data_IF_719928851226
#
_entry.id   IF_719928851226
#
_cell.length_a   1.000
_cell.length_b   1.000
_cell.length_c   1.000
_cell.angle_alpha   90.00
_cell.angle_beta   90.00
_cell.angle_gamma   90.00
#
_symmetry.space_group_name_H-M   'P 1'
#
loop_
_entity.id
_entity.type
_entity.pdbx_description
1 polymer ?
#
# COMPACT_ATOMS: atom_id res chain seq x y z
N UNK A 1 -19.32 -2.61 -3.10
CA UNK A 1 -19.36 -0.80 -2.76
C UNK A 1 -17.71 -0.18 -2.34
N UNK A 2 -16.55 -0.86 -1.66
CA UNK A 2 -15.55 -0.18 -1.51
C UNK A 2 -14.70 0.73 -2.60
N UNK A 3 -14.61 -0.66 -3.53
CA UNK A 3 -13.84 -0.33 -4.60
C UNK A 3 -14.45 0.85 -5.75
N UNK A 4 -15.74 0.84 -5.57
CA UNK A 4 -16.93 2.22 -6.27
C UNK A 4 -16.30 3.41 -5.38
N UNK A 5 -16.15 3.40 -4.42
CA UNK A 5 -15.85 4.68 -3.61
C UNK A 5 -14.44 4.91 -3.87
N UNK A 6 -13.41 4.10 -4.11
CA UNK A 6 -11.94 4.71 -4.13
C UNK A 6 -11.53 4.85 -5.70
N UNK A 7 -12.27 4.83 -6.92
CA UNK A 7 -12.68 4.59 -7.99
C UNK A 7 -13.01 5.98 -8.35
N UNK A 8 -13.99 6.59 -7.23
CA UNK A 8 -14.78 7.91 -6.77
C UNK A 8 -13.92 8.89 -6.09
N UNK A 9 -12.38 8.50 -5.91
CA UNK A 9 -11.50 9.62 -4.99
C UNK A 9 -12.15 9.38 -3.53
N UNK A 10 -13.22 8.99 -3.23
CA UNK A 10 -13.48 8.91 -1.74
C UNK A 10 -13.14 7.33 -0.89
N UNK A 11 -11.68 7.71 -1.13
CA UNK A 11 -10.93 6.91 0.26
C UNK A 11 -9.67 7.69 1.14
N UNK A 12 -9.54 6.83 2.12
CA UNK A 12 -8.29 7.50 2.76
C UNK A 12 -6.84 7.82 2.23
N UNK A 13 -6.56 8.98 2.53
CA UNK A 13 -5.11 9.48 2.02
C UNK A 13 -4.46 8.21 2.01
N UNK A 14 -4.00 7.21 2.74
CA UNK A 14 -2.82 6.29 2.45
C UNK A 14 -3.25 5.58 1.39
N UNK A 15 -4.77 5.23 1.26
CA UNK A 15 -4.72 4.05 0.33
C UNK A 15 -4.82 4.79 -1.53
N UNK A 16 -4.85 6.16 -1.32
CA UNK A 16 -4.37 7.15 -2.38
C UNK A 16 -2.36 6.56 -2.93
N UNK A 17 -1.90 6.98 -1.71
CA UNK A 17 -0.43 7.00 -1.69
C UNK A 17 -0.39 5.76 -1.73
N UNK A 18 -0.73 4.33 -1.92
CA UNK A 18 -0.53 3.18 -1.98
C UNK A 18 -1.05 3.12 -3.58
N UNK A 19 -1.47 3.46 -3.79
CA UNK A 19 -1.97 3.41 -5.25
C UNK A 19 -1.14 4.14 -6.46
N UNK A 20 -0.86 4.96 -5.83
CA UNK A 20 0.53 6.20 -6.19
C UNK A 20 2.23 5.16 -6.71
N UNK A 21 2.76 4.75 -5.31
CA UNK A 21 3.13 3.84 -5.27
C UNK A 21 3.46 2.71 -6.02
N UNK A 22 1.91 1.78 -5.93
CA UNK A 22 1.72 0.80 -6.69
C UNK A 22 1.69 1.23 -7.93
N UNK A 23 1.69 2.54 -8.46
CA UNK A 23 1.80 2.74 -9.83
C UNK A 23 0.17 1.52 -10.50
N UNK A 24 -0.96 2.06 -9.79
CA UNK A 24 -1.98 1.60 -10.04
C UNK A 24 -2.87 3.31 -10.00
N UNK A 25 -3.76 2.86 -11.64
CA UNK A 25 -4.97 4.08 -11.73
C UNK A 25 -6.05 3.36 -11.01
N UNK A 26 -6.21 4.54 -9.90
CA UNK A 26 -7.63 4.40 -9.33
C UNK A 26 -8.78 4.44 -10.22
N UNK A 27 -8.92 4.84 -11.15
CA UNK A 27 -10.49 4.60 -11.65
C UNK A 27 -10.46 3.32 -12.51
N UNK A 28 -9.38 2.53 -12.64
CA UNK A 28 -9.37 1.15 -13.37
C UNK A 28 -9.03 0.30 -12.02
N UNK A 29 -9.04 0.48 -11.22
CA UNK A 29 -8.39 -0.57 -9.96
C UNK A 29 -9.36 -1.85 -10.07
N UNK A 30 -8.86 -2.58 -9.89
CA UNK A 30 -9.23 -4.15 -9.82
C UNK A 30 -9.46 -4.88 -9.05
N UNK A 31 -10.04 -5.66 -8.35
CA UNK A 31 -10.01 -6.41 -6.61
C UNK A 31 -8.62 -7.58 -6.96
N UNK A 32 -8.06 -7.74 -7.70
CA UNK A 32 -6.71 -8.26 -7.91
C UNK A 32 -6.02 -7.17 -7.50
N UNK A 33 -5.66 -5.67 -7.71
CA UNK A 33 -4.55 -4.69 -7.39
C UNK A 33 -4.37 -4.47 -6.49
N UNK A 34 -6.10 -4.46 -5.15
CA UNK A 34 -5.82 -4.67 -4.02
C UNK A 34 -5.17 -5.91 -3.40
N UNK A 35 -5.43 -6.78 -3.92
CA UNK A 35 -4.98 -8.47 -3.61
C UNK A 35 -3.49 -8.44 -3.75
N UNK A 36 -2.68 -8.17 -5.01
CA UNK A 36 -1.75 -8.40 -5.60
C UNK A 36 -1.16 -7.15 -5.45
N UNK A 37 -1.03 -6.28 -5.55
CA UNK A 37 -0.55 -5.00 -5.45
C UNK A 37 -0.69 -4.21 -3.75
N UNK A 38 -1.80 -3.50 -3.64
CA UNK A 38 -1.62 -2.90 -2.25
C UNK A 38 -1.29 -4.06 -0.88
N UNK A 39 -1.94 -5.19 -1.21
CA UNK A 39 -1.81 -6.11 0.00
C UNK A 39 -0.88 -6.10 0.49
N UNK A 40 0.49 -6.76 -0.60
CA UNK A 40 1.88 -7.37 -0.46
C UNK A 40 2.34 -5.88 0.63
N UNK A 41 2.38 -4.99 -0.37
CA UNK A 41 3.07 -3.61 0.39
C UNK A 41 2.54 -3.73 2.23
N UNK A 42 0.97 -3.47 2.47
CA UNK A 42 0.72 -3.53 3.67
C UNK A 42 1.60 -4.13 4.73
N UNK A 43 1.44 -5.94 4.03
CA UNK A 43 1.68 -6.79 4.41
C UNK A 43 3.51 -6.66 4.99
N UNK A 44 3.76 -6.17 3.93
CA UNK A 44 5.47 -6.26 4.28
C UNK A 44 5.97 -5.78 5.44
N UNK A 45 4.86 -4.67 5.89
CA UNK A 45 5.51 -4.12 7.48
C UNK A 45 5.19 -5.04 8.37
N UNK A 46 4.22 -6.29 8.42
CA UNK A 46 4.15 -7.32 9.00
C UNK A 46 5.18 -8.14 9.47
N UNK A 47 6.08 -8.57 8.33
CA UNK A 47 7.38 -9.45 8.73
C UNK A 47 8.86 -8.78 9.09
N UNK A 48 8.86 -7.46 8.88
CA UNK A 48 10.41 -6.99 9.95
C UNK A 48 9.81 -5.98 10.79
N UNK A 49 9.12 -6.43 12.02
CA UNK A 49 9.06 -5.70 13.03
C UNK A 49 8.22 -4.71 13.66
N UNK A 50 7.56 -3.59 12.64
CA UNK A 50 6.76 -2.57 12.52
C UNK A 50 5.53 -2.56 12.02
N UNK A 51 4.38 -3.36 12.41
CA UNK A 51 2.65 -3.06 11.66
C UNK A 51 2.24 -1.65 11.89
N UNK A 52 3.05 -0.85 12.73
CA UNK A 52 2.45 0.23 13.43
C UNK A 52 2.31 1.19 11.79
N UNK A 53 3.61 1.29 11.10
CA UNK A 53 3.55 1.74 9.61
C UNK A 53 1.91 1.48 8.88
N UNK A 54 2.07 0.42 8.84
CA UNK A 54 0.63 0.03 8.01
C UNK A 54 -0.63 0.30 8.30
N UNK A 55 -0.92 0.62 9.79
CA UNK A 55 -2.01 1.32 10.52
C UNK A 55 -2.06 2.37 10.60
N UNK A 56 -0.92 3.34 10.83
CA UNK A 56 -0.75 4.87 10.73
C UNK A 56 -1.07 5.34 8.92
N UNK A 57 -0.80 4.49 8.54
CA UNK A 57 -1.05 4.67 6.97
C UNK A 57 -2.63 4.79 6.68
N UNK A 58 -3.16 3.95 6.96
CA UNK A 58 -4.67 3.55 6.90
C UNK A 58 -5.31 4.72 7.94
N UNK A 59 -4.39 5.33 8.99
CA UNK A 59 -5.26 6.37 9.43
C UNK A 59 -5.09 7.91 9.05
N UNK A 60 -4.28 7.54 8.18
CA UNK A 60 -3.61 9.20 7.63
C UNK A 60 -4.43 10.19 7.39
N UNK A 61 -4.74 10.93 7.92
CA UNK A 61 -5.37 11.97 6.90
C UNK A 61 -4.71 13.47 6.75
N UNK A 62 -3.55 13.38 6.30
CA UNK A 62 -2.74 14.07 5.58
C UNK A 62 -2.12 13.45 4.04
N UNK A 63 -2.21 13.77 2.74
CA UNK A 63 -1.86 13.66 1.70
C UNK A 63 0.00 12.95 1.93
N UNK A 64 0.50 14.01 1.96
CA UNK A 64 1.73 14.09 2.52
C UNK A 64 2.68 13.44 3.19
N UNK A 65 1.90 13.17 4.15
CA UNK A 65 2.42 12.02 5.47
C UNK A 65 2.31 10.70 4.86
N UNK A 66 1.21 10.26 4.07
CA UNK A 66 0.70 9.09 3.70
C UNK A 66 1.77 8.80 2.67
N UNK A 67 2.52 9.52 1.76
CA UNK A 67 3.16 9.29 0.94
C UNK A 67 4.37 9.18 1.48
N UNK A 68 4.84 9.49 2.63
CA UNK A 68 5.71 9.29 3.44
C UNK A 68 5.93 7.55 3.93
N UNK A 69 4.79 7.44 4.30
CA UNK A 69 4.49 5.95 5.19
C UNK A 69 4.52 5.46 3.82
N UNK A 70 3.65 5.17 2.68
CA UNK A 70 3.69 4.59 1.74
C UNK A 70 4.86 4.34 0.70
N UNK A 71 6.09 5.18 1.00
CA UNK A 71 7.03 5.00 -0.04
C UNK A 71 8.01 3.92 1.37
N UNK A 72 7.70 4.07 2.40
CA UNK A 72 8.57 3.29 3.58
C UNK A 72 7.71 1.68 3.58
N UNK A 73 6.56 1.25 3.26
CA UNK A 73 6.15 0.27 2.71
C UNK A 73 6.27 -0.41 1.25
N UNK A 74 7.14 0.08 0.36
CA UNK A 74 7.00 -0.16 -0.58
C UNK A 74 8.61 -0.56 -0.20
N UNK A 75 9.65 0.54 0.28
CA UNK A 75 10.75 -0.58 0.22
C UNK A 75 10.60 -1.57 1.01
N UNK A 76 10.27 -1.36 2.54
CA UNK A 76 9.58 -3.18 3.05
C UNK A 76 9.36 -4.29 2.07
N UNK A 77 8.74 -4.19 1.11
CA UNK A 77 8.00 -5.27 -0.05
C UNK A 77 8.93 -5.60 -0.76
N UNK A 78 10.15 -4.49 -1.23
CA UNK A 78 10.89 -4.97 -2.13
C UNK A 78 11.64 -5.97 -1.77
N UNK A 79 12.76 -5.25 -0.25
CA UNK A 79 13.43 -6.05 0.38
C UNK A 79 12.91 -7.44 0.54
N UNK A 80 11.72 -7.56 1.04
CA UNK A 80 11.33 -8.84 1.15
C UNK A 80 10.90 -9.62 0.13
N UNK A 81 10.85 -9.02 -0.88
CA UNK A 81 10.46 -9.77 -2.54
C UNK A 81 12.33 -10.18 -2.55
N UNK A 82 13.01 -9.36 -2.16
CA UNK A 82 14.37 -9.83 -2.64
C UNK A 82 14.67 -10.76 -1.86
N UNK A 83 14.42 -10.81 -0.50
CA UNK A 83 14.73 -11.61 0.40
C UNK A 83 14.26 -13.32 -0.19
N UNK A 84 13.01 -13.30 -0.20
CA UNK A 84 11.97 -14.33 -1.14
C UNK A 84 12.39 -14.92 -2.30
N UNK A 85 12.93 -13.79 -3.22
CA UNK A 85 14.04 -14.67 -4.31
C UNK A 85 14.87 -15.10 -4.18
N UNK A 86 15.90 -14.75 -3.18
CA UNK A 86 17.42 -15.46 -3.06
C UNK A 86 17.10 -16.98 -2.46
N UNK A 87 15.91 -17.06 -2.00
CA UNK A 87 15.99 -18.23 -1.14
C UNK A 87 15.30 -19.41 -2.47
N UNK A 88 15.18 -19.16 -3.63
CA UNK A 88 14.53 -20.21 -4.13
C UNK A 88 16.29 -20.41 -5.21
#
# INVERSE_FOLDING_TARGET
QGMSRIRAGKCRPGIKALLEVANRDAQKLAASDLGFALGPRLNAAGRLDDMSVGVALLLCDNIGEARVLANELDALNQTRKEIEQGMQ
#
